data_IF_772556024663
#
_entry.id   IF_772556024663
#
_cell.length_a   1.000
_cell.length_b   1.000
_cell.length_c   1.000
_cell.angle_alpha   90.00
_cell.angle_beta   90.00
_cell.angle_gamma   90.00
#
_symmetry.space_group_name_H-M   'P 1'
#
loop_
_entity.id
_entity.type
_entity.pdbx_description
1 polymer ?
#
# COMPACT_ATOMS: atom_id res chain seq x y z
N UNK A 1 11.29 2.80 -8.82
CA UNK A 1 12.01 2.40 -9.32
C UNK A 1 12.92 3.48 -9.09
N UNK A 2 14.49 3.35 -9.23
CA UNK A 2 15.06 4.34 -9.07
C UNK A 2 16.28 4.39 -9.89
N UNK A 3 16.91 5.76 -10.81
CA UNK A 3 17.11 5.55 -11.23
C UNK A 3 19.11 7.19 -10.88
N UNK A 4 19.83 6.44 -11.22
CA UNK A 4 20.92 8.08 -10.94
C UNK A 4 21.81 7.70 -11.81
N UNK A 5 22.26 9.21 -12.28
CA UNK A 5 23.06 9.18 -13.63
C UNK A 5 24.68 10.28 -13.48
N UNK A 6 25.71 10.22 -13.84
CA UNK A 6 26.73 11.56 -13.08
C UNK A 6 26.13 12.35 -14.58
N UNK A 7 26.69 13.89 -13.83
CA UNK A 7 25.83 14.87 -14.61
C UNK A 7 27.80 15.21 -15.56
N UNK A 8 27.48 16.32 -16.95
CA UNK A 8 28.77 16.77 -17.17
C UNK A 8 29.66 17.55 -15.78
N UNK A 9 29.04 18.23 -14.96
CA UNK A 9 29.49 18.40 -13.59
C UNK A 9 30.03 17.94 -12.91
N UNK A 10 30.28 16.71 -12.78
CA UNK A 10 30.43 15.65 -12.04
C UNK A 10 29.51 15.17 -10.59
N UNK A 11 28.76 15.90 -10.72
CA UNK A 11 27.36 15.79 -9.65
C UNK A 11 26.81 14.29 -10.11
N UNK A 12 26.27 14.03 -9.33
CA UNK A 12 25.22 13.06 -9.60
C UNK A 12 23.72 13.20 -9.27
N UNK A 13 22.85 12.65 -10.30
CA UNK A 13 21.69 13.30 -10.34
C UNK A 13 20.80 11.76 -9.67
N UNK A 14 19.96 12.06 -9.06
CA UNK A 14 19.02 11.15 -8.62
C UNK A 14 17.30 11.37 -8.86
N UNK A 15 16.73 10.24 -9.37
CA UNK A 15 15.53 10.33 -9.52
C UNK A 15 14.56 9.18 -9.30
N UNK A 16 13.40 9.39 -8.54
CA UNK A 16 12.73 8.37 -8.17
C UNK A 16 11.20 8.52 -8.44
N UNK A 17 10.49 7.52 -9.32
CA UNK A 17 9.17 7.37 -9.49
C UNK A 17 8.46 7.45 -8.25
N UNK A 18 7.53 7.92 -7.86
CA UNK A 18 6.45 7.60 -6.98
C UNK A 18 5.06 6.84 -7.80
N UNK A 19 4.43 6.57 -6.65
CA UNK A 19 3.04 6.23 -7.09
C UNK A 19 1.89 6.90 -7.52
N UNK A 20 1.99 7.60 -7.54
CA UNK A 20 1.00 8.69 -8.35
C UNK A 20 1.79 8.90 -9.45
N UNK A 21 2.38 8.31 -10.25
CA UNK A 21 3.50 8.86 -11.48
C UNK A 21 4.20 9.84 -11.15
N UNK A 22 4.35 10.71 -10.15
CA UNK A 22 5.14 11.46 -10.08
C UNK A 22 6.78 11.38 -10.05
N UNK A 23 7.37 12.46 -10.59
CA UNK A 23 8.95 11.65 -9.89
C UNK A 23 9.55 12.88 -9.27
N UNK A 24 9.99 12.43 -8.48
CA UNK A 24 10.82 13.16 -7.06
C UNK A 24 12.96 13.32 -8.01
N UNK A 25 13.16 14.32 -8.13
CA UNK A 25 14.44 14.74 -8.28
C UNK A 25 15.59 15.06 -7.40
N UNK A 26 17.07 14.92 -7.29
CA UNK A 26 17.91 15.25 -6.71
C UNK A 26 19.45 15.51 -7.12
N UNK A 27 20.35 16.77 -7.14
CA UNK A 27 21.31 16.46 -7.14
C UNK A 27 22.41 16.57 -6.25
N UNK A 28 23.26 15.70 -5.96
CA UNK A 28 24.46 15.38 -5.18
C UNK A 28 25.58 15.48 -5.28
N UNK A 29 26.56 15.77 -4.57
CA UNK A 29 28.54 16.03 -5.24
C UNK A 29 28.78 14.75 -4.76
N UNK A 30 28.15 13.66 -4.18
CA UNK A 30 28.75 12.26 -4.26
C UNK A 30 27.81 11.10 -4.88
N UNK A 31 28.61 10.12 -5.89
CA UNK A 31 27.31 8.39 -5.87
C UNK A 31 26.59 8.37 -4.59
N UNK A 32 27.38 7.90 -3.55
CA UNK A 32 27.24 7.71 -2.27
C UNK A 32 25.64 8.33 -1.28
N UNK A 33 25.82 9.93 -1.83
CA UNK A 33 24.60 10.86 -1.35
C UNK A 33 23.42 10.56 -1.82
N UNK A 34 23.41 10.37 -3.45
CA UNK A 34 22.56 10.27 -4.36
C UNK A 34 21.59 9.09 -4.17
N UNK A 35 22.41 8.03 -4.14
CA UNK A 35 22.16 6.44 -3.65
C UNK A 35 21.31 6.42 -2.26
N UNK A 36 22.30 7.08 -1.18
CA UNK A 36 21.21 6.97 0.42
C UNK A 36 20.43 7.79 0.06
N UNK A 37 20.24 9.19 -0.53
CA UNK A 37 18.85 9.78 -1.52
C UNK A 37 17.97 8.94 -1.29
N UNK A 38 18.06 8.16 -2.76
CA UNK A 38 17.21 7.57 -3.58
C UNK A 38 16.73 6.11 -2.93
N UNK A 39 17.46 6.01 -1.72
CA UNK A 39 16.88 4.74 -0.95
C UNK A 39 16.21 4.98 -0.05
N UNK A 40 16.24 6.45 0.63
CA UNK A 40 15.36 6.58 1.88
C UNK A 40 13.94 7.42 0.91
N UNK A 41 14.14 7.68 -0.22
CA UNK A 41 12.79 7.79 -0.29
C UNK A 41 11.75 6.70 -1.31
N UNK A 42 12.55 5.56 -1.43
CA UNK A 42 11.78 4.75 -1.99
C UNK A 42 11.45 3.87 -0.46
N UNK A 43 12.36 4.25 0.49
CA UNK A 43 11.60 3.34 2.04
C UNK A 43 10.84 4.28 2.56
N UNK A 44 10.24 5.62 2.30
CA UNK A 44 9.52 6.51 2.85
C UNK A 44 8.22 5.89 1.97
N UNK A 45 8.31 5.94 0.53
CA UNK A 45 7.15 5.46 -0.20
C UNK A 45 6.59 3.98 0.13
N UNK A 46 7.58 3.29 0.34
CA UNK A 46 6.79 1.89 0.72
C UNK A 46 6.22 1.51 2.19
N UNK A 47 6.76 2.21 3.20
CA UNK A 47 6.06 2.40 4.07
C UNK A 47 4.77 2.99 3.89
N UNK A 48 4.83 4.43 3.23
CA UNK A 48 3.40 4.87 3.04
C UNK A 48 2.38 4.06 2.51
N UNK A 49 2.93 2.67 1.36
CA UNK A 49 2.00 2.39 0.84
C UNK A 49 1.15 1.10 1.91
N UNK A 50 2.28 0.71 3.08
CA UNK A 50 1.76 -0.37 3.88
C UNK A 50 0.89 0.12 4.65
N UNK A 51 1.15 1.48 5.20
CA UNK A 51 0.22 2.06 5.75
C UNK A 51 -1.50 2.74 5.41
N UNK A 52 -0.99 2.73 3.83
CA UNK A 52 -2.39 2.69 2.65
C UNK A 52 -3.17 1.71 2.92
N UNK A 53 -2.32 0.34 2.79
CA UNK A 53 -3.26 -0.91 2.50
C UNK A 53 -3.82 -1.52 3.75
N UNK A 54 -3.23 -0.93 5.05
CA UNK A 54 -3.99 -1.26 6.05
C UNK A 54 -5.37 -0.34 6.30
N UNK A 55 -4.80 0.95 5.76
CA UNK A 55 -6.79 1.40 5.56
C UNK A 55 -7.49 1.00 4.39
N UNK A 56 -7.06 0.60 3.74
CA UNK A 56 -8.10 -0.05 2.54
C UNK A 56 -8.42 -1.22 3.31
N UNK A 57 -7.83 -2.12 3.74
CA UNK A 57 -8.39 -3.16 4.52
C UNK A 57 -9.42 -3.01 5.72
N UNK A 58 -9.13 -1.77 6.69
CA UNK A 58 -10.11 -1.01 7.02
C UNK A 58 -11.23 -0.65 6.64
N UNK A 59 -11.26 -0.03 5.44
CA UNK A 59 -12.50 0.76 4.97
C UNK A 59 -13.34 -0.67 3.90
N UNK A 60 -12.21 -1.27 3.51
CA UNK A 60 -12.99 -2.67 3.14
C UNK A 60 -13.77 -3.62 4.03
N UNK A 61 -13.40 -3.32 5.24
CA UNK A 61 -14.17 -4.48 6.42
C UNK A 61 -15.16 -3.42 6.42
N UNK A 62 -15.53 -2.35 6.93
CA UNK A 62 -16.46 -1.45 7.11
C UNK A 62 -17.56 -1.38 6.17
N UNK A 63 -16.84 -1.36 4.79
CA UNK A 63 -18.25 -1.25 3.69
C UNK A 63 -18.50 -2.58 3.87
N UNK A 64 -18.13 -3.99 4.02
CA UNK A 64 -18.67 -5.44 3.71
C UNK A 64 -19.58 -5.33 5.22
N UNK A 65 -19.26 -5.27 6.74
CA UNK A 65 -19.71 -5.03 7.97
C UNK A 65 -21.14 -4.41 7.30
N UNK A 66 -21.11 -3.18 7.07
CA UNK A 66 -22.24 -1.95 7.11
C UNK A 66 -23.08 -3.08 5.83
N UNK A 67 -22.56 -3.68 4.63
CA UNK A 67 -23.22 -3.83 3.74
C UNK A 67 -24.52 -5.36 4.61
N UNK A 68 -23.44 -6.07 5.47
CA UNK A 68 -24.12 -7.29 5.80
C UNK A 68 -25.18 -6.71 6.78
N UNK A 69 -24.78 -6.15 7.47
CA UNK A 69 -26.17 -4.92 8.45
C UNK A 69 -27.36 -4.57 7.96
N UNK A 70 -26.84 -3.98 6.85
CA UNK A 70 -28.22 -3.45 6.04
C UNK A 70 -29.14 -4.72 5.72
N UNK A 71 -28.12 -6.07 5.35
CA UNK A 71 -29.25 -6.83 4.44
C UNK A 71 -29.76 -7.64 5.74
N UNK A 72 -29.03 -7.89 6.85
CA UNK A 72 -30.06 -7.86 8.38
C UNK A 72 -31.39 -7.35 8.41
N UNK A 73 -31.19 -5.73 8.11
CA UNK A 73 -32.05 -4.96 8.72
C UNK A 73 -33.55 -5.33 7.84
N UNK A 74 -32.76 -5.06 6.68
CA UNK A 74 -33.62 -5.49 5.39
C UNK A 74 -34.70 -6.79 5.05
N UNK A 75 -33.91 -7.79 6.61
CA UNK A 75 -34.51 -8.84 6.43
C UNK A 75 -34.06 -9.81 5.15
N UNK A 76 -33.01 -9.64 4.62
CA UNK A 76 -32.31 -10.38 3.47
C UNK A 76 -31.29 -11.04 3.48
N UNK A 77 -30.99 -11.27 5.13
CA UNK A 77 -29.87 -12.20 5.65
C UNK A 77 -30.95 -12.71 6.61
N UNK A 78 -30.65 -14.27 6.73
CA UNK A 78 -31.22 -14.79 8.02
C UNK A 78 -30.27 -14.99 9.26
N UNK A 79 -30.27 -15.12 10.57
CA UNK A 79 -29.30 -14.88 11.70
C UNK A 79 -28.70 -16.17 11.27
N UNK A 80 -29.44 -17.59 10.76
CA UNK A 80 -28.40 -18.64 10.35
C UNK A 80 -27.37 -18.40 9.48
N UNK A 81 -27.84 -17.59 8.47
CA UNK A 81 -26.91 -17.27 7.19
C UNK A 81 -25.96 -16.19 8.06
N UNK A 82 -26.32 -15.84 8.95
CA UNK A 82 -24.89 -14.46 9.59
C UNK A 82 -24.02 -15.53 10.29
N UNK A 83 -24.33 -16.65 10.63
CA UNK A 83 -23.56 -17.57 11.41
C UNK A 83 -22.67 -18.25 10.89
N UNK A 84 -23.12 -18.90 9.62
CA UNK A 84 -22.10 -19.89 8.55
C UNK A 84 -21.41 -18.37 8.01
N UNK A 85 -22.01 -17.20 7.78
CA UNK A 85 -20.69 -16.03 7.03
C UNK A 85 -19.59 -16.09 8.23
N UNK A 86 -19.87 -15.86 9.31
CA UNK A 86 -19.02 -15.41 10.06
C UNK A 86 -18.24 -16.87 10.59
N UNK A 87 -18.73 -18.00 10.49
CA UNK A 87 -17.81 -19.02 10.73
C UNK A 87 -16.50 -19.41 9.14
N UNK A 88 -16.89 -18.73 7.98
CA UNK A 88 -16.39 -19.12 6.71
C UNK A 88 -15.00 -17.33 7.31
N UNK A 89 -15.60 -16.51 7.60
CA UNK A 89 -14.51 -15.48 7.92
C UNK A 89 -13.37 -15.72 9.19
N UNK A 90 -13.90 -16.18 10.25
CA UNK A 90 -13.44 -16.81 11.38
C UNK A 90 -12.35 -18.14 11.02
N UNK A 91 -12.20 -18.86 9.41
CA UNK A 91 -11.24 -20.10 9.11
C UNK A 91 -10.01 -19.45 8.72
N UNK A 92 -9.09 -20.24 9.14
CA UNK A 92 -7.79 -19.73 8.39
C UNK A 92 -7.37 -19.48 7.42
N UNK A 93 -7.31 -17.95 6.59
CA UNK A 93 -6.93 -18.40 5.16
C UNK A 93 -5.63 -19.05 4.92
N UNK A 94 -5.40 -20.77 4.71
CA UNK A 94 -4.22 -21.20 4.07
C UNK A 94 -4.03 -20.70 3.04
N UNK A 95 -2.82 -20.21 2.74
CA UNK A 95 -2.70 -19.53 1.64
C UNK A 95 -2.22 -20.89 0.67
N UNK A 96 -2.29 -20.80 -0.62
CA UNK A 96 -2.87 -21.79 -1.55
C UNK A 96 -1.11 -22.34 -2.07
N UNK A 97 -0.55 -23.66 -1.80
CA UNK A 97 0.48 -24.09 -1.94
C UNK A 97 1.08 -24.35 -3.48
#
# INVERSE_FOLDING_TARGET
MASIRRLPSGRFQAAVLLDDGHRTTTTKDTLEDATAWAAQVEDERNRRRAEQRHLDEEASTRIVLGAVRQLLEDGRLSHEQLRELRELLDRPRTPPT
#
